data_IF_406616126254
#
_entry.id   IF_406616126254
#
_cell.length_a   1.000
_cell.length_b   1.000
_cell.length_c   1.000
_cell.angle_alpha   90.00
_cell.angle_beta   90.00
_cell.angle_gamma   90.00
#
_symmetry.space_group_name_H-M   'P 1'
#
loop_
_entity.id
_entity.type
_entity.pdbx_description
1 polymer ?
#
# COMPACT_ATOMS: atom_id res chain seq x y z
N UNK A 1 9.03 14.21 27.76
CA UNK A 1 8.32 15.45 28.25
C UNK A 1 6.93 14.27 28.86
N UNK A 2 6.55 14.80 30.15
CA UNK A 2 4.97 14.56 30.20
C UNK A 2 4.30 14.78 29.09
N UNK A 3 3.34 13.83 28.60
CA UNK A 3 2.17 13.91 28.18
C UNK A 3 1.36 15.25 28.27
N UNK A 4 1.54 16.28 27.69
CA UNK A 4 0.76 17.32 27.67
C UNK A 4 -0.63 16.89 27.43
N UNK A 5 -1.73 17.73 28.50
CA UNK A 5 -2.76 17.57 28.52
C UNK A 5 -3.12 17.70 27.13
N UNK A 6 -3.80 16.64 26.16
CA UNK A 6 -4.93 17.19 25.13
C UNK A 6 -6.01 17.74 25.44
N UNK A 7 -5.88 19.01 26.14
CA UNK A 7 -7.48 19.51 25.80
C UNK A 7 -8.65 19.25 24.72
N UNK A 8 -9.93 18.56 25.60
CA UNK A 8 -10.21 17.87 25.20
C UNK A 8 -11.21 19.14 23.98
N UNK A 9 -11.43 18.91 23.07
CA UNK A 9 -11.75 19.92 22.39
C UNK A 9 -13.49 19.10 21.68
N UNK A 10 -14.14 19.47 22.72
CA UNK A 10 -15.90 19.23 22.42
C UNK A 10 -16.34 20.05 21.16
N UNK A 11 -16.50 20.02 20.30
CA UNK A 11 -17.28 20.08 19.04
C UNK A 11 -18.87 19.82 19.09
N UNK A 12 -19.65 20.64 20.02
CA UNK A 12 -20.88 20.18 20.45
C UNK A 12 -21.57 21.58 19.12
N UNK A 13 -22.76 20.60 18.38
CA UNK A 13 -23.39 21.11 17.36
C UNK A 13 -24.77 21.42 18.24
N UNK A 14 -25.00 22.37 18.62
CA UNK A 14 -26.21 22.67 19.67
C UNK A 14 -27.72 22.78 18.03
N UNK A 15 -28.11 21.74 17.62
CA UNK A 15 -29.46 22.12 17.22
C UNK A 15 -30.47 23.03 17.22
N UNK A 16 -30.45 23.80 18.74
CA UNK A 16 -31.45 24.60 18.31
C UNK A 16 -30.81 26.26 18.51
N UNK A 17 -29.29 26.28 18.00
CA UNK A 17 -29.25 27.81 17.67
C UNK A 17 -29.56 28.29 16.05
N UNK A 18 -29.88 29.39 15.68
CA UNK A 18 -29.72 29.99 14.13
C UNK A 18 -28.53 29.34 13.37
N UNK A 19 -28.71 29.41 12.20
CA UNK A 19 -27.61 28.63 11.00
C UNK A 19 -26.42 29.55 11.49
N UNK A 20 -25.71 28.91 11.23
CA UNK A 20 -24.10 29.58 11.91
C UNK A 20 -23.88 30.62 11.01
N UNK A 21 -23.25 31.75 11.19
CA UNK A 21 -22.73 32.73 10.14
C UNK A 21 -21.78 31.94 8.89
N UNK A 22 -21.81 32.19 7.97
CA UNK A 22 -20.99 31.82 6.85
C UNK A 22 -19.16 31.74 7.40
N UNK A 23 -18.83 33.08 8.00
CA UNK A 23 -17.75 32.87 8.84
C UNK A 23 -17.12 32.20 10.04
N UNK A 24 -18.21 31.52 10.62
CA UNK A 24 -18.31 30.61 11.40
C UNK A 24 -17.90 29.50 11.19
N UNK A 25 -18.56 29.33 10.07
CA UNK A 25 -18.17 27.57 9.14
C UNK A 25 -16.98 27.86 8.75
N UNK A 26 -16.81 28.61 8.41
CA UNK A 26 -15.36 28.74 7.44
C UNK A 26 -13.74 28.63 8.15
N UNK A 27 -14.18 29.19 9.84
CA UNK A 27 -13.22 29.33 10.48
C UNK A 27 -13.41 27.79 11.44
N UNK A 28 -14.40 27.44 11.59
CA UNK A 28 -14.69 26.29 11.97
C UNK A 28 -14.03 25.05 11.38
N UNK A 29 -14.14 25.14 9.95
CA UNK A 29 -13.69 24.23 8.67
C UNK A 29 -11.65 24.26 9.15
N UNK A 30 -11.38 25.56 9.33
CA UNK A 30 -9.52 25.87 8.77
C UNK A 30 -9.32 25.08 10.07
N UNK A 31 -9.61 25.59 11.52
CA UNK A 31 -9.39 24.28 12.82
C UNK A 31 -9.45 22.94 12.96
N UNK A 32 -10.87 22.51 11.93
CA UNK A 32 -10.57 21.08 11.87
C UNK A 32 -10.02 20.67 10.54
N UNK A 33 -9.31 21.32 9.85
CA UNK A 33 -8.12 20.85 9.00
C UNK A 33 -7.00 21.22 9.80
N UNK A 34 -6.70 22.05 10.31
CA UNK A 34 -5.65 22.06 11.39
C UNK A 34 -5.24 20.33 12.30
N UNK A 35 -6.59 20.37 12.87
CA UNK A 35 -6.73 19.13 13.70
C UNK A 35 -6.22 17.82 12.93
N UNK A 36 -7.02 17.68 11.81
CA UNK A 36 -6.33 16.89 10.93
C UNK A 36 -5.28 16.77 10.09
N UNK A 37 -4.15 17.83 10.23
CA UNK A 37 -3.00 17.91 9.21
C UNK A 37 -2.21 16.89 10.70
N UNK A 38 -2.47 17.02 12.22
CA UNK A 38 -1.88 16.62 13.11
C UNK A 38 -2.36 15.11 13.64
N UNK A 39 -3.39 14.61 12.81
CA UNK A 39 -3.71 13.16 13.43
C UNK A 39 -3.45 12.01 12.46
N UNK A 40 -3.03 11.10 13.20
CA UNK A 40 -2.36 9.87 12.75
C UNK A 40 -3.48 9.02 12.17
N UNK A 41 -3.46 7.98 11.19
CA UNK A 41 -4.66 7.56 10.09
C UNK A 41 -5.64 7.18 10.82
N UNK A 42 -5.06 6.54 12.02
CA UNK A 42 -5.73 5.61 12.88
C UNK A 42 -7.10 6.54 13.38
N UNK A 43 -6.69 8.03 13.90
CA UNK A 43 -7.37 8.77 14.85
C UNK A 43 -8.79 9.58 13.08
N UNK A 44 -7.91 9.43 11.95
CA UNK A 44 -8.40 10.21 10.82
C UNK A 44 -9.53 9.10 10.76
N UNK A 45 -9.38 7.83 10.82
CA UNK A 45 -10.73 7.05 10.44
C UNK A 45 -11.46 7.01 11.68
N UNK A 46 -11.37 6.87 13.08
CA UNK A 46 -11.74 6.79 14.36
C UNK A 46 -13.32 8.02 14.28
N UNK A 47 -12.25 9.24 14.14
CA UNK A 47 -12.68 10.18 14.04
C UNK A 47 -13.96 10.27 12.31
N UNK A 48 -13.69 10.02 11.40
CA UNK A 48 -14.38 9.72 10.14
C UNK A 48 -15.72 8.85 10.59
N UNK A 49 -15.82 8.16 11.33
CA UNK A 49 -16.61 7.07 11.66
C UNK A 49 -17.55 7.84 13.75
N UNK A 50 -16.92 8.46 14.18
CA UNK A 50 -17.55 8.90 15.27
C UNK A 50 -18.14 10.32 14.92
N UNK A 51 -17.75 11.00 13.77
CA UNK A 51 -18.15 12.50 13.18
C UNK A 51 -18.31 12.56 11.68
N UNK A 52 -19.59 11.77 11.40
CA UNK A 52 -19.80 11.48 10.06
C UNK A 52 -20.12 12.59 9.51
N UNK A 53 -20.79 13.64 9.85
CA UNK A 53 -20.88 14.89 9.34
C UNK A 53 -19.34 15.69 8.80
N UNK A 54 -18.24 14.86 8.98
CA UNK A 54 -17.22 15.40 8.76
C UNK A 54 -16.17 14.41 8.38
N UNK A 55 -16.77 13.29 7.84
CA UNK A 55 -16.20 12.24 7.53
C UNK A 55 -15.41 12.88 5.87
N UNK A 56 -15.81 13.63 5.19
CA UNK A 56 -15.53 14.15 4.00
C UNK A 56 -14.56 14.59 4.27
N UNK A 57 -13.77 15.51 5.36
CA UNK A 57 -13.06 16.55 6.07
C UNK A 57 -12.03 15.38 5.96
N UNK A 58 -12.03 14.05 6.96
CA UNK A 58 -10.87 13.37 7.27
C UNK A 58 -10.78 12.71 6.15
N UNK A 59 -11.10 12.32 5.02
CA UNK A 59 -11.00 11.32 3.77
C UNK A 59 -10.24 12.25 2.64
N UNK A 60 -10.73 13.63 2.85
CA UNK A 60 -9.74 14.52 1.77
C UNK A 60 -8.37 14.79 2.32
N UNK A 61 -8.19 14.66 3.94
CA UNK A 61 -7.00 14.79 3.99
C UNK A 61 -6.38 13.25 4.00
N UNK A 62 -6.83 12.12 4.10
CA UNK A 62 -6.25 11.00 3.57
C UNK A 62 -5.48 11.48 2.34
N UNK A 63 -6.60 11.75 1.56
CA UNK A 63 -6.36 11.94 0.11
C UNK A 63 -5.42 12.73 -0.55
N UNK A 64 -5.19 14.20 0.12
CA UNK A 64 -3.82 15.31 0.57
C UNK A 64 -2.50 13.84 0.35
N UNK A 65 -2.44 13.17 2.15
CA UNK A 65 -1.54 12.60 2.34
C UNK A 65 -1.02 11.51 1.49
N UNK A 66 -1.98 10.67 0.41
CA UNK A 66 -1.53 9.77 -0.61
C UNK A 66 -0.84 10.63 -1.72
N UNK A 67 -1.93 11.92 -2.23
CA UNK A 67 -1.01 12.86 -3.09
C UNK A 67 0.27 13.02 -2.59
N UNK A 68 0.48 13.39 -1.87
CA UNK A 68 1.84 13.83 -0.93
C UNK A 68 2.90 12.53 -1.10
N UNK A 69 2.75 11.34 -0.88
CA UNK A 69 3.28 10.28 -0.69
C UNK A 69 3.43 10.02 -2.21
N UNK A 70 2.63 9.86 -3.33
CA UNK A 70 2.78 8.74 -4.63
C UNK A 70 3.63 10.56 -5.31
N UNK A 71 3.37 11.95 -5.65
CA UNK A 71 4.46 12.66 -5.58
C UNK A 71 5.70 12.40 -5.95
N UNK A 72 6.26 11.76 -4.74
CA UNK A 72 7.76 11.18 -5.04
C UNK A 72 8.21 10.18 -6.08
N UNK A 73 7.27 10.18 -6.66
CA UNK A 73 7.29 8.94 -7.51
C UNK A 73 6.03 9.06 -8.91
N UNK A 74 5.49 9.98 -8.74
CA UNK A 74 4.45 9.95 -9.77
C UNK A 74 4.59 11.68 -10.50
N UNK A 75 4.72 12.28 -11.79
CA UNK A 75 4.63 13.74 -12.19
C UNK A 75 6.00 13.85 -12.34
N UNK A 76 6.27 14.59 -13.14
CA UNK A 76 7.33 15.52 -13.51
C UNK A 76 7.53 16.54 -12.56
N UNK A 77 8.20 16.81 -11.28
CA UNK A 77 8.83 17.55 -10.79
C UNK A 77 9.54 18.85 -11.44
N UNK A 78 8.62 19.68 -12.90
CA UNK A 78 9.31 20.52 -13.13
C UNK A 78 9.47 22.26 -12.10
N UNK A 79 10.72 22.06 -11.27
CA UNK A 79 11.24 22.15 -10.30
C UNK A 79 11.24 24.06 -10.91
N UNK A 80 10.91 24.53 -12.14
CA UNK A 80 11.03 25.95 -12.74
C UNK A 80 9.79 26.53 -12.33
N UNK A 81 9.58 27.39 -11.95
CA UNK A 81 9.08 28.71 -12.06
C UNK A 81 6.92 28.10 -11.38
N UNK A 82 6.63 28.41 -10.44
CA UNK A 82 5.27 28.36 -9.91
C UNK A 82 4.41 27.33 -10.40
N UNK A 83 5.00 25.78 -10.29
CA UNK A 83 3.28 24.96 -10.90
C UNK A 83 2.71 24.97 -9.44
N UNK A 84 1.17 25.77 -10.14
CA UNK A 84 0.08 25.50 -9.51
C UNK A 84 0.29 24.15 -8.54
N UNK A 85 -0.87 23.70 -7.14
CA UNK A 85 -0.73 23.04 -6.98
C UNK A 85 -2.40 22.19 -7.45
N UNK A 86 -2.80 22.65 -8.32
CA UNK A 86 -3.72 22.16 -9.62
C UNK A 86 -2.79 21.14 -10.30
N UNK A 87 -2.24 21.43 -10.37
CA UNK A 87 -1.53 20.72 -11.98
C UNK A 87 -0.93 18.70 -11.28
N UNK A 88 -0.21 19.63 -9.82
CA UNK A 88 0.14 18.21 -9.27
C UNK A 88 -0.72 16.97 -8.96
N UNK A 89 -2.07 17.83 -8.84
CA UNK A 89 -3.15 16.65 -8.24
C UNK A 89 -3.23 15.84 -9.90
N UNK A 90 -2.91 16.28 -10.82
CA UNK A 90 -3.45 15.87 -12.23
C UNK A 90 -2.55 14.72 -12.54
N UNK A 91 -1.07 14.35 -11.92
CA UNK A 91 -0.70 13.31 -12.55
C UNK A 91 -1.00 12.60 -11.36
N UNK A 92 -0.77 12.59 -10.16
CA UNK A 92 -1.74 11.95 -9.36
C UNK A 92 -3.11 10.98 -9.72
N UNK A 93 -4.13 11.99 -9.51
CA UNK A 93 -5.11 11.33 -10.63
C UNK A 93 -5.07 10.47 -11.55
N UNK A 94 -4.17 10.57 -12.68
CA UNK A 94 -4.23 9.92 -13.81
C UNK A 94 -3.96 8.47 -13.86
N UNK A 95 -2.57 8.43 -12.42
CA UNK A 95 -2.17 7.22 -11.97
C UNK A 95 -2.84 6.53 -11.25
N UNK A 96 -3.86 7.19 -10.20
CA UNK A 96 -4.72 6.34 -9.60
C UNK A 96 -5.87 5.37 -10.40
N UNK A 97 -6.31 6.57 -11.39
CA UNK A 97 -7.45 5.93 -12.58
C UNK A 97 -6.55 5.03 -13.46
N UNK A 98 -5.60 5.06 -13.78
CA UNK A 98 -4.29 3.80 -14.65
C UNK A 98 -4.30 2.12 -13.48
N UNK A 99 -4.30 2.49 -11.97
CA UNK A 99 -4.67 1.78 -10.90
C UNK A 99 -5.97 1.00 -11.05
N UNK A 100 -7.20 1.84 -11.15
CA UNK A 100 -8.47 1.84 -11.50
C UNK A 100 -8.96 0.79 -12.56
N UNK A 101 -8.07 0.92 -13.68
CA UNK A 101 -8.57 0.48 -15.04
C UNK A 101 -7.92 -1.19 -15.17
N UNK A 102 -6.56 -1.05 -13.95
CA UNK A 102 -6.23 -2.31 -14.46
C UNK A 102 -5.93 -3.25 -13.36
N UNK A 103 -6.65 -3.06 -12.06
CA UNK A 103 -7.34 -3.48 -11.46
C UNK A 103 -6.26 -3.72 -10.40
N UNK A 104 -5.37 -2.68 -10.49
CA UNK A 104 -3.51 -2.94 -9.62
C UNK A 104 -3.82 -2.05 -8.34
N UNK A 105 -2.97 -2.90 -7.36
CA UNK A 105 -2.45 -1.88 -6.16
C UNK A 105 -1.72 -1.35 -6.15
N UNK A 106 -0.84 -0.82 -4.87
CA UNK A 106 -0.04 -0.33 -4.50
C UNK A 106 0.50 -0.85 -3.15
N UNK A 107 1.71 -1.81 -2.76
CA UNK A 107 1.76 -2.64 -1.97
C UNK A 107 3.01 -2.17 -1.12
N UNK A 108 3.82 -3.04 -0.51
CA UNK A 108 4.92 -2.58 0.18
C UNK A 108 5.15 -1.34 1.36
N UNK A 109 6.06 -0.88 1.06
CA UNK A 109 6.76 0.28 2.18
C UNK A 109 5.85 1.18 1.97
N UNK A 110 4.77 1.42 0.74
CA UNK A 110 4.30 2.67 0.74
C UNK A 110 3.05 2.36 1.15
N UNK A 111 1.95 2.33 1.15
CA UNK A 111 0.72 1.78 2.28
C UNK A 111 1.69 1.87 3.53
N UNK A 112 2.42 1.05 4.24
CA UNK A 112 2.70 1.16 5.47
C UNK A 112 3.43 2.56 5.93
N UNK A 113 4.05 3.28 5.22
CA UNK A 113 4.44 4.54 5.36
C UNK A 113 3.13 5.65 5.56
N UNK A 114 2.16 5.59 5.02
CA UNK A 114 0.88 6.17 4.80
C UNK A 114 0.57 6.34 6.41
N UNK A 115 0.25 4.68 6.51
CA UNK A 115 -0.27 4.02 8.10
C UNK A 115 0.38 4.91 8.98
N UNK A 116 1.51 4.81 9.03
CA UNK A 116 2.31 5.73 10.19
C UNK A 116 2.63 7.30 10.04
N UNK A 117 2.02 7.77 8.68
CA UNK A 117 1.88 9.32 8.74
C UNK A 117 0.90 9.69 9.89
N UNK A 118 1.98 11.14 10.26
CA UNK A 118 2.25 12.06 11.73
C UNK A 118 2.01 10.89 12.95
N UNK A 119 2.72 9.79 12.86
CA UNK A 119 3.07 8.84 13.95
C UNK A 119 4.43 9.28 14.29
N UNK A 120 5.49 9.19 15.51
CA UNK A 120 6.32 9.85 15.96
C UNK A 120 7.73 8.25 14.88
N UNK A 121 7.21 8.00 13.66
CA UNK A 121 7.87 7.15 13.22
C UNK A 121 7.92 7.63 11.53
N UNK A 122 6.87 8.80 10.89
CA UNK A 122 6.59 9.18 9.98
C UNK A 122 8.18 9.61 9.36
N UNK A 123 9.12 10.61 9.70
CA UNK A 123 9.67 11.04 9.11
C UNK A 123 10.92 10.02 8.45
N UNK A 124 11.39 9.04 9.49
CA UNK A 124 12.83 8.55 9.06
C UNK A 124 12.44 7.18 8.13
N UNK A 125 11.41 7.29 7.67
CA UNK A 125 10.98 5.63 6.68
C UNK A 125 10.76 6.41 5.47
N UNK A 126 9.53 7.83 5.43
CA UNK A 126 9.35 7.81 4.34
C UNK A 126 10.32 8.06 3.20
N UNK A 127 11.28 8.37 3.28
CA UNK A 127 12.57 8.68 2.17
C UNK A 127 13.41 7.66 1.63
N UNK A 128 13.56 8.02 0.30
CA UNK A 128 14.59 7.08 -0.37
C UNK A 128 13.62 5.46 -0.89
N UNK A 129 12.03 5.19 -0.30
CA UNK A 129 11.52 4.03 -0.82
C UNK A 129 11.17 3.68 -1.78
N UNK A 130 11.07 2.61 -2.50
CA UNK A 130 10.83 2.37 -4.28
C UNK A 130 9.15 2.28 -3.92
N UNK A 131 8.21 2.27 -5.00
CA UNK A 131 7.14 2.27 -5.21
C UNK A 131 6.64 0.92 -5.60
N UNK A 132 5.96 0.05 -4.69
CA UNK A 132 5.22 -1.56 -5.65
C UNK A 132 4.17 -0.65 -5.81
N UNK A 133 3.98 -1.65 -7.18
CA UNK A 133 2.59 -1.70 -8.07
C UNK A 133 2.46 -3.45 -8.18
N UNK A 134 1.89 -3.42 -7.45
CA UNK A 134 1.05 -5.49 -7.97
C UNK A 134 -0.12 -5.06 -9.10
N UNK A 135 0.19 -5.81 -9.87
CA UNK A 135 -1.07 -5.85 -10.93
C UNK A 135 -1.41 -7.65 -10.96
N UNK A 136 -2.51 -7.53 -11.60
CA UNK A 136 -3.15 -8.96 -11.48
C UNK A 136 -2.12 -9.39 -13.17
N UNK A 137 -2.53 -10.59 -13.22
CA UNK A 137 -2.13 -11.56 -14.64
C UNK A 137 -2.44 -10.47 -15.89
N UNK A 138 -1.23 -10.27 -16.73
CA UNK A 138 -2.13 -9.32 -18.21
C UNK A 138 -1.85 -7.93 -17.90
N UNK A 139 -2.02 -7.16 -16.48
CA UNK A 139 -2.30 -6.41 -16.36
C UNK A 139 -1.03 -5.59 -16.63
N UNK A 140 0.29 -5.78 -16.01
CA UNK A 140 1.28 -5.05 -15.92
C UNK A 140 2.04 -4.42 -16.97
N UNK A 141 1.58 -4.84 -18.50
CA UNK A 141 1.41 -4.20 -19.38
C UNK A 141 1.31 -2.82 -19.92
N UNK A 142 -0.03 -2.36 -19.35
CA UNK A 142 -0.53 -1.33 -19.00
C UNK A 142 0.06 -0.32 -17.98
N UNK A 143 0.65 -0.44 -16.94
CA UNK A 143 1.25 0.23 -16.31
C UNK A 143 2.15 0.36 -16.31
N UNK A 144 3.44 -0.34 -16.94
CA UNK A 144 4.42 -0.16 -17.32
C UNK A 144 4.51 0.42 -18.65
N UNK A 145 3.29 0.47 -19.46
CA UNK A 145 3.62 2.06 -20.72
C UNK A 145 3.14 3.18 -20.08
N UNK A 146 2.09 3.27 -19.19
CA UNK A 146 1.85 4.79 -18.19
C UNK A 146 3.16 4.89 -17.35
N UNK A 147 3.97 4.18 -17.05
CA UNK A 147 4.74 4.77 -16.15
C UNK A 147 6.53 5.31 -17.18
N UNK A 148 6.36 4.32 -17.83
CA UNK A 148 7.45 4.52 -19.35
C UNK A 148 7.40 5.79 -20.14
N UNK A 149 5.60 5.95 -21.02
CA UNK A 149 5.41 6.77 -21.81
C UNK A 149 4.76 8.29 -21.01
N UNK A 150 4.14 8.19 -19.33
CA UNK A 150 4.17 9.26 -19.24
C UNK A 150 4.90 9.77 -18.02
N UNK A 151 5.24 9.11 -17.32
CA UNK A 151 6.43 8.98 -15.81
C UNK A 151 7.36 9.22 -16.31
N UNK A 152 7.90 8.98 -17.39
CA UNK A 152 9.30 9.11 -17.86
C UNK A 152 10.15 7.86 -17.16
N UNK A 153 10.03 6.98 -16.75
CA UNK A 153 10.97 5.65 -16.20
C UNK A 153 11.28 5.00 -17.70
N UNK A 154 13.11 4.59 -17.11
CA UNK A 154 13.07 3.99 -18.15
C UNK A 154 13.30 2.05 -17.16
N UNK A 155 12.95 0.95 -17.93
CA UNK A 155 12.89 -0.08 -17.62
C UNK A 155 14.55 -0.87 -17.71
N UNK A 156 14.39 -1.21 -15.80
CA UNK A 156 16.06 -1.21 -15.77
C UNK A 156 16.14 -3.05 -15.90
N UNK A 157 16.95 -3.50 -17.00
CA UNK A 157 16.81 -5.15 -16.41
C UNK A 157 18.98 -4.86 -15.87
N UNK A 158 18.92 -5.42 -14.50
CA UNK A 158 20.71 -5.91 -13.68
C UNK A 158 21.58 -6.24 -14.67
N UNK A 159 22.16 -5.97 -15.23
CA UNK A 159 23.67 -6.41 -16.05
C UNK A 159 24.86 -5.61 -15.27
N UNK A 160 25.89 -6.34 -15.74
CA UNK A 160 27.32 -5.82 -15.24
C UNK A 160 27.38 -4.12 -15.88
N UNK A 161 27.06 -4.12 -16.92
CA UNK A 161 26.92 -3.47 -18.17
C UNK A 161 26.30 -1.92 -17.61
N UNK A 162 25.33 -1.93 -16.85
CA UNK A 162 24.24 -1.16 -15.94
C UNK A 162 25.00 -0.54 -15.03
N UNK A 163 25.72 -1.16 -14.18
CA UNK A 163 26.84 -0.74 -13.12
C UNK A 163 27.62 0.27 -13.65
N UNK A 164 28.29 -0.14 -14.61
CA UNK A 164 29.58 1.10 -15.22
C UNK A 164 28.81 2.35 -16.06
N UNK A 165 27.29 2.02 -16.88
CA UNK A 165 26.65 3.16 -17.37
C UNK A 165 26.00 4.08 -16.54
N UNK A 166 25.57 3.26 -15.94
CA UNK A 166 24.42 4.24 -14.59
C UNK A 166 24.55 3.54 -13.21
N UNK A 167 26.04 4.12 -12.81
CA UNK A 167 25.92 3.20 -11.30
C UNK A 167 25.02 3.67 -10.10
N UNK A 168 24.37 4.96 -10.45
CA UNK A 168 23.19 5.53 -9.54
C UNK A 168 21.70 4.54 -9.58
N UNK A 169 21.25 4.38 -10.58
CA UNK A 169 20.35 3.51 -10.99
C UNK A 169 21.09 1.96 -10.93
N UNK A 170 21.86 1.50 -10.85
CA UNK A 170 22.06 0.11 -10.51
C UNK A 170 22.22 0.17 -8.98
N UNK A 171 22.55 0.80 -8.29
CA UNK A 171 22.73 0.84 -6.87
C UNK A 171 21.51 1.01 -5.82
N UNK A 172 20.62 1.77 -6.84
CA UNK A 172 19.47 2.07 -6.43
C UNK A 172 18.16 0.92 -6.46
N UNK A 173 18.47 0.47 -7.66
CA UNK A 173 17.51 -0.70 -8.49
C UNK A 173 18.02 -2.08 -7.73
N UNK A 174 19.46 -1.81 -7.36
CA UNK A 174 20.14 -3.17 -6.43
C UNK A 174 19.98 -3.09 -4.75
N UNK A 175 19.66 -1.90 -4.34
CA UNK A 175 19.29 -1.93 -3.01
C UNK A 175 17.65 -2.36 -3.09
N UNK A 176 17.06 -1.79 -3.88
CA UNK A 176 15.30 -2.19 -4.05
C UNK A 176 15.44 -3.60 -4.15
N UNK A 177 16.29 -4.18 -4.81
CA UNK A 177 16.79 -5.79 -4.92
C UNK A 177 16.73 -6.53 -3.79
N UNK A 178 17.88 -5.61 -3.55
CA UNK A 178 18.41 -6.57 -2.21
C UNK A 178 17.54 -6.32 -1.07
N UNK A 179 16.50 -5.56 -1.11
CA UNK A 179 15.64 -5.51 -0.25
C UNK A 179 14.08 -6.50 -0.31
N UNK A 180 13.70 -6.98 -1.53
CA UNK A 180 13.09 -7.58 -1.80
C UNK A 180 13.90 -9.26 -1.99
N UNK A 181 14.36 -9.50 -2.46
CA UNK A 181 15.07 -10.89 -2.21
C UNK A 181 15.59 -11.41 -0.89
N UNK A 182 15.33 -12.17 0.01
CA UNK A 182 16.25 -12.41 0.91
C UNK A 182 16.83 -13.54 -0.19
N UNK A 183 18.09 -13.89 0.15
CA UNK A 183 19.18 -14.07 -0.13
C UNK A 183 19.22 -15.46 -0.24
N UNK A 184 18.67 -15.94 -1.83
CA UNK A 184 19.66 -17.20 -2.21
C UNK A 184 19.21 -17.39 -3.69
N UNK A 185 18.96 -16.42 -4.80
CA UNK A 185 19.08 -16.22 -5.77
C UNK A 185 20.10 -16.13 -6.97
N UNK A 186 21.04 -17.37 -7.51
CA UNK A 186 22.71 -16.80 -7.95
C UNK A 186 21.90 -16.64 -9.28
N UNK A 187 22.15 -15.05 -9.79
CA UNK A 187 22.09 -14.92 -10.91
C UNK A 187 23.48 -15.49 -11.95
N UNK A 188 22.88 -16.95 -12.58
CA UNK A 188 23.55 -17.01 -13.45
C UNK A 188 23.48 -16.06 -14.40
N UNK A 189 24.21 -15.03 -14.97
CA UNK A 189 24.14 -14.09 -15.74
C UNK A 189 24.50 -14.88 -17.30
N UNK A 190 23.89 -15.33 -18.51
CA UNK A 190 24.10 -15.92 -19.22
C UNK A 190 25.30 -15.34 -20.49
N UNK A 191 26.12 -15.57 -20.70
CA UNK A 191 27.62 -15.31 -21.79
C UNK A 191 26.89 -14.40 -22.71
N UNK A 192 28.01 -12.99 -23.01
CA UNK A 192 27.61 -12.08 -23.52
C UNK A 192 27.66 -12.85 -25.35
N UNK A 193 26.37 -12.80 -25.62
CA UNK A 193 25.85 -13.23 -27.12
C UNK A 193 25.67 -12.07 -27.83
N UNK A 194 26.32 -11.55 -28.90
CA UNK A 194 26.47 -10.03 -29.35
C UNK A 194 24.99 -10.00 -30.36
N UNK A 195 23.74 -10.77 -30.55
CA UNK A 195 22.65 -10.51 -30.85
C UNK A 195 21.37 -9.67 -30.10
N UNK A 196 21.02 -8.57 -30.54
CA UNK A 196 19.92 -7.73 -30.05
C UNK A 196 18.69 -8.48 -30.23
N UNK A 197 18.49 -9.93 -28.81
CA UNK A 197 17.44 -10.29 -28.74
C UNK A 197 16.40 -9.61 -28.78
N UNK A 198 14.68 -9.72 -29.18
CA UNK A 198 14.09 -9.05 -28.52
C UNK A 198 14.00 -8.93 -26.52
N UNK A 199 13.34 -7.99 -26.07
CA UNK A 199 13.88 -7.85 -24.68
C UNK A 199 13.32 -9.40 -24.14
N UNK A 200 14.12 -9.86 -23.41
CA UNK A 200 14.26 -11.07 -22.96
C UNK A 200 13.55 -10.74 -21.71
N UNK A 201 12.29 -11.83 -21.34
CA UNK A 201 11.24 -11.84 -20.57
C UNK A 201 11.13 -11.47 -19.21
N UNK A 202 10.64 -10.14 -18.43
CA UNK A 202 11.11 -10.20 -16.92
C UNK A 202 11.48 -11.61 -16.04
N UNK A 203 12.56 -11.23 -15.34
CA UNK A 203 12.91 -12.04 -14.79
C UNK A 203 12.10 -12.64 -13.78
N UNK A 204 11.56 -14.33 -14.26
CA UNK A 204 10.54 -14.77 -13.08
C UNK A 204 10.84 -15.75 -12.36
N UNK A 205 11.22 -14.39 -10.88
CA UNK A 205 11.09 -15.45 -9.52
C UNK A 205 9.70 -16.42 -9.48
N UNK A 206 10.08 -17.00 -10.15
CA UNK A 206 9.16 -18.55 -9.64
C UNK A 206 8.52 -18.91 -8.38
N UNK A 207 7.26 -18.52 -8.58
CA UNK A 207 6.70 -19.01 -7.04
C UNK A 207 5.64 -18.02 -6.50
N UNK A 208 4.68 -18.80 -5.06
CA UNK A 208 4.26 -17.46 -4.49
C UNK A 208 3.49 -16.15 -5.39
N UNK A 209 2.69 -16.71 -6.09
CA UNK A 209 1.79 -15.88 -6.71
C UNK A 209 2.19 -14.80 -8.00
N UNK A 210 3.41 -14.85 -7.69
CA UNK A 210 4.51 -13.63 -8.73
C UNK A 210 4.47 -14.57 -10.38
N UNK A 211 4.07 -13.86 -11.10
CA UNK A 211 4.49 -14.60 -12.62
C UNK A 211 5.96 -13.51 -13.05
N UNK A 212 6.06 -12.52 -12.23
CA UNK A 212 7.03 -11.56 -13.03
C UNK A 212 7.43 -10.49 -12.09
N UNK A 213 8.82 -9.71 -11.84
CA UNK A 213 9.03 -8.50 -11.77
C UNK A 213 9.85 -8.03 -12.56
N UNK A 214 9.54 -6.52 -13.12
CA UNK A 214 10.36 -5.48 -13.71
C UNK A 214 10.50 -4.59 -12.70
N UNK A 215 11.67 -3.68 -12.77
CA UNK A 215 12.16 -2.98 -11.89
C UNK A 215 12.50 -1.23 -13.10
N UNK A 216 11.96 -0.35 -12.35
CA UNK A 216 11.72 0.94 -13.29
C UNK A 216 12.34 1.90 -12.49
N UNK A 217 13.00 2.80 -13.36
CA UNK A 217 14.45 3.67 -12.17
C UNK A 217 13.79 5.02 -13.26
N UNK A 218 13.83 6.12 -12.59
CA UNK A 218 13.31 7.33 -13.07
C UNK A 218 14.67 8.47 -12.55
N UNK A 219 15.49 8.91 -13.30
CA UNK A 219 16.82 9.52 -13.26
C UNK A 219 16.54 10.86 -12.54
N UNK A 220 15.35 11.66 -12.96
CA UNK A 220 14.99 12.84 -12.45
C UNK A 220 15.00 13.26 -11.17
N UNK A 221 14.21 12.24 -10.31
CA UNK A 221 14.01 12.24 -9.10
C UNK A 221 15.08 10.77 -7.86
N UNK A 222 15.43 10.35 -8.69
CA UNK A 222 16.17 9.07 -8.18
C UNK A 222 15.61 7.78 -7.76
N UNK A 223 13.69 8.07 -8.51
CA UNK A 223 12.96 7.09 -7.90
C UNK A 223 12.63 5.55 -8.52
N UNK A 224 12.16 4.75 -7.44
CA UNK A 224 12.31 3.60 -8.24
C UNK A 224 11.00 3.17 -7.74
N UNK A 225 10.30 2.65 -9.19
CA UNK A 225 8.85 1.99 -9.22
C UNK A 225 9.44 0.34 -9.10
N UNK A 226 8.59 -0.77 -8.87
CA UNK A 226 8.41 -2.14 -8.78
C UNK A 226 7.32 -2.39 -9.12
N UNK A 227 7.11 -3.20 -10.71
CA UNK A 227 5.60 -3.61 -11.05
C UNK A 227 6.24 -5.56 -10.90
N UNK A 228 5.03 -5.67 -9.99
CA UNK A 228 4.89 -7.10 -9.42
C UNK A 228 3.89 -7.71 -10.27
N UNK A 229 3.99 -8.75 -11.23
CA UNK A 229 2.69 -9.23 -12.17
C UNK A 229 2.39 -10.34 -10.93
N UNK A 230 1.32 -10.68 -10.91
CA UNK A 230 0.50 -12.11 -10.16
C UNK A 230 0.49 -12.94 -11.68
N UNK A 231 0.79 -14.15 -10.93
CA UNK A 231 0.51 -15.37 -11.75
C UNK A 231 -1.29 -15.57 -11.74
N UNK A 232 -2.15 -14.84 -11.00
CA UNK A 232 -3.60 -15.21 -11.14
C UNK A 232 -4.41 -13.50 -11.52
N UNK A 233 -5.40 -13.61 -11.72
CA UNK A 233 -6.03 -12.12 -12.64
C UNK A 233 -6.38 -11.18 -11.03
N UNK A 234 -5.61 -11.52 -9.82
CA UNK A 234 -6.07 -10.89 -8.48
C UNK A 234 -4.36 -10.20 -8.61
N UNK A 235 -4.37 -8.60 -8.43
CA UNK A 235 -3.05 -8.04 -7.98
C UNK A 235 -2.68 -8.48 -6.36
N UNK A 236 -3.55 -9.06 -5.44
CA UNK A 236 -3.20 -9.32 -4.29
C UNK A 236 -2.81 -10.86 -4.14
N UNK A 237 -2.33 -11.61 -4.82
CA UNK A 237 -2.37 -12.84 -4.82
C UNK A 237 -0.56 -13.06 -4.07
N UNK A 238 0.25 -11.88 -4.71
CA UNK A 238 1.57 -12.07 -4.31
C UNK A 238 1.64 -11.76 -2.63
N UNK A 239 0.53 -10.68 -2.26
CA UNK A 239 0.66 -10.09 -1.18
C UNK A 239 0.79 -11.47 0.09
N UNK A 240 -0.48 -12.42 -0.32
CA UNK A 240 -0.50 -13.30 0.72
C UNK A 240 0.25 -13.99 1.81
N UNK A 241 1.33 -14.07 0.34
CA UNK A 241 2.72 -14.59 0.26
C UNK A 241 3.77 -14.07 1.22
N UNK A 242 3.03 -13.07 1.70
CA UNK A 242 4.39 -12.07 2.28
C UNK A 242 4.97 -12.65 3.52
N UNK A 243 6.30 -12.80 3.93
CA UNK A 243 6.67 -12.97 5.16
C UNK A 243 6.09 -12.32 6.16
N UNK A 244 6.01 -11.04 6.65
CA UNK A 244 5.14 -10.26 7.61
C UNK A 244 4.29 -9.16 7.11
N UNK A 245 3.27 -9.07 8.52
CA UNK A 245 1.99 -8.90 8.62
C UNK A 245 2.42 -7.15 8.10
N UNK A 246 3.45 -6.83 8.04
CA UNK A 246 3.97 -5.37 7.60
C UNK A 246 3.50 -5.17 6.10
N UNK A 247 3.66 -6.48 5.20
CA UNK A 247 4.10 -5.82 3.67
C UNK A 247 2.55 -6.52 3.21
N UNK A 248 1.35 -7.04 3.72
CA UNK A 248 0.04 -7.24 3.27
C UNK A 248 -0.81 -6.24 2.98
N UNK A 249 -0.52 -4.74 3.58
CA UNK A 249 -0.90 -3.62 3.96
C UNK A 249 -0.78 -3.01 2.60
N UNK A 250 -2.17 -2.70 1.59
CA UNK A 250 -2.39 -2.05 0.53
C UNK A 250 -3.00 -0.68 -0.09
N UNK A 251 -2.62 -0.20 -0.82
CA UNK A 251 -3.77 1.11 -1.25
C UNK A 251 -4.50 0.90 -2.84
N UNK A 252 -5.80 0.89 -2.63
CA UNK A 252 -6.07 0.79 -4.34
C UNK A 252 -6.12 1.84 -4.80
N UNK A 253 -6.84 2.39 -5.92
CA UNK A 253 -7.07 3.98 -6.51
C UNK A 253 -7.75 4.51 -5.66
N UNK A 254 -8.53 4.11 -4.42
CA UNK A 254 -9.85 4.68 -3.75
C UNK A 254 -9.73 4.95 -2.79
N UNK A 255 -8.95 3.73 -1.97
CA UNK A 255 -8.95 3.14 -0.45
C UNK A 255 -7.42 2.25 0.05
N UNK A 256 -7.01 2.94 1.42
CA UNK A 256 -5.89 2.48 2.11
C UNK A 256 -6.64 1.23 2.69
N UNK A 257 -6.18 0.23 2.56
CA UNK A 257 -6.22 -1.10 3.36
C UNK A 257 -5.07 -1.23 4.28
N UNK A 258 -5.18 -1.78 5.71
CA UNK A 258 -4.27 -2.16 6.36
C UNK A 258 -5.40 -3.53 6.84
N UNK A 259 -4.52 -4.45 6.90
CA UNK A 259 -4.59 -5.94 7.49
C UNK A 259 -4.87 -6.28 8.88
N UNK A 260 -4.16 -5.59 9.69
CA UNK A 260 -3.72 -5.95 11.17
C UNK A 260 -3.65 -4.40 11.64
N UNK A 261 -4.65 -3.59 11.63
CA UNK A 261 -4.28 -2.32 12.25
C UNK A 261 -3.35 -2.15 14.01
N UNK A 262 -4.01 -3.22 14.52
CA UNK A 262 -3.43 -2.86 16.14
C UNK A 262 -2.18 -2.91 16.53
N UNK A 263 -1.49 -3.96 15.61
CA UNK A 263 0.24 -4.08 15.55
C UNK A 263 1.30 -3.96 14.51
N UNK A 264 0.32 -3.19 13.60
CA UNK A 264 0.94 -2.41 12.30
C UNK A 264 0.87 -0.91 12.72
N UNK A 265 0.53 -0.31 13.12
CA UNK A 265 0.06 0.83 13.68
C UNK A 265 1.07 0.87 15.33
N UNK A 266 1.35 0.20 15.57
CA UNK A 266 2.41 0.42 16.64
C UNK A 266 3.96 -0.10 15.96
N UNK A 267 4.01 -0.15 15.10
CA UNK A 267 5.35 -0.46 14.22
C UNK A 267 5.35 -2.19 14.22
N UNK A 268 4.62 -2.82 15.18
CA UNK A 268 5.06 -4.61 15.08
C UNK A 268 4.40 -5.01 14.24
N UNK A 269 5.32 -6.17 13.35
CA UNK A 269 5.13 -7.08 12.24
C UNK A 269 4.88 -8.34 13.24
N UNK A 270 4.16 -9.51 12.21
CA UNK A 270 4.49 -10.75 12.75
C UNK A 270 4.93 -11.50 11.33
N UNK A 271 5.81 -12.30 11.56
CA UNK A 271 6.28 -13.22 10.94
C UNK A 271 4.93 -14.20 10.21
N UNK A 272 4.94 -14.64 9.28
CA UNK A 272 4.31 -15.81 8.08
C UNK A 272 4.60 -17.36 8.80
N UNK A 273 4.57 -17.65 9.48
CA UNK A 273 5.26 -18.62 10.37
C UNK A 273 5.52 -20.33 8.74
N UNK A 274 4.66 -20.02 8.08
CA UNK A 274 4.83 -21.05 6.58
C UNK A 274 6.08 -20.15 5.74
N UNK A 275 6.46 -19.30 6.00
CA UNK A 275 7.47 -18.52 4.95
C UNK A 275 8.88 -18.92 5.50
N UNK A 276 9.89 -19.58 4.56
CA UNK A 276 11.01 -20.14 5.17
C UNK A 276 12.02 -18.46 5.31
N UNK A 277 12.24 -18.57 6.57
CA UNK A 277 12.93 -17.37 7.19
C UNK A 277 14.30 -17.17 6.34
N UNK A 278 14.87 -18.24 6.02
CA UNK A 278 16.46 -17.97 5.32
C UNK A 278 16.36 -17.21 3.87
N UNK A 279 14.79 -17.49 3.36
CA UNK A 279 15.01 -17.17 2.08
C UNK A 279 14.34 -15.67 2.12
N UNK A 280 13.10 -15.25 3.53
CA UNK A 280 12.94 -13.76 3.61
C UNK A 280 13.97 -13.17 4.50
N UNK A 281 15.08 -13.84 4.99
CA UNK A 281 15.66 -12.92 5.68
C UNK A 281 16.23 -11.58 5.39
N UNK A 282 16.65 -11.21 4.12
CA UNK A 282 17.26 -9.71 3.96
C UNK A 282 15.80 -9.03 3.59
N UNK A 283 14.74 -9.20 3.45
CA UNK A 283 13.28 -8.37 2.80
C UNK A 283 12.90 -8.55 5.02
N UNK A 284 13.15 -9.08 5.76
CA UNK A 284 12.80 -9.03 7.08
C UNK A 284 13.95 -8.04 7.74
N UNK A 285 15.23 -8.27 7.78
CA UNK A 285 16.07 -7.48 8.10
C UNK A 285 15.78 -6.34 7.54
N UNK A 286 15.48 -5.76 6.13
CA UNK A 286 15.43 -4.09 5.83
C UNK A 286 14.32 -3.68 6.42
N UNK A 287 13.40 -4.44 7.14
CA UNK A 287 12.03 -3.60 8.25
C UNK A 287 12.69 -3.44 9.66
N UNK A 288 13.74 -4.20 10.13
CA UNK A 288 13.91 -4.68 11.53
C UNK A 288 15.22 -3.75 12.18
N UNK A 289 16.13 -3.26 10.68
CA UNK A 289 17.22 -2.53 10.93
C UNK A 289 16.38 -0.99 11.00
N UNK A 290 15.94 -0.62 11.05
CA UNK A 290 15.68 0.73 10.97
C UNK A 290 15.11 1.31 12.70
N UNK A 291 14.97 0.39 13.41
CA UNK A 291 14.77 0.40 15.21
C UNK A 291 13.28 0.70 15.31
N UNK A 292 12.34 1.07 13.86
CA UNK A 292 11.44 1.76 14.07
C UNK A 292 10.02 0.18 14.18
N UNK A 293 10.63 -0.81 13.35
CA UNK A 293 9.69 -2.08 13.03
C UNK A 293 10.43 -2.79 14.14
N UNK A 294 9.58 -3.91 14.89
CA UNK A 294 9.57 -5.02 15.37
C UNK A 294 8.91 -5.72 14.37
N UNK A 295 9.76 -7.14 14.39
CA UNK A 295 9.25 -8.35 13.30
C UNK A 295 8.87 -9.54 15.13
N UNK A 296 7.94 -9.84 15.42
CA UNK A 296 7.84 -10.78 16.23
C UNK A 296 7.53 -11.86 15.24
N UNK A 297 7.67 -13.32 15.85
CA UNK A 297 7.24 -14.93 16.05
C UNK A 297 6.25 -15.14 16.32
N UNK A 298 5.31 -15.53 16.00
CA UNK A 298 3.96 -16.08 16.94
C UNK A 298 3.85 -17.48 16.82
N UNK A 299 3.84 -17.86 17.80
CA UNK A 299 3.60 -19.10 18.05
C UNK A 299 2.00 -18.95 18.41
N UNK A 300 1.15 -20.18 17.69
CA UNK A 300 -0.20 -20.09 17.33
C UNK A 300 -0.50 -20.87 18.65
N UNK A 301 -1.38 -20.28 19.56
CA UNK A 301 -1.76 -20.27 20.63
C UNK A 301 -3.13 -20.50 20.44
N UNK A 302 -4.30 -21.59 20.25
CA UNK A 302 -5.79 -21.88 20.06
C UNK A 302 -6.65 -21.34 21.06
N UNK A 303 -6.29 -20.70 22.43
CA UNK A 303 -7.01 -19.91 23.55
C UNK A 303 -6.49 -18.56 22.98
N UNK A 304 -5.19 -18.11 22.55
CA UNK A 304 -5.13 -16.53 22.73
C UNK A 304 -5.95 -16.28 21.47
N UNK A 305 -5.76 -17.22 20.14
CA UNK A 305 -6.39 -17.45 18.77
C UNK A 305 -7.90 -16.61 18.77
N UNK A 306 -8.50 -17.15 19.60
CA UNK A 306 -9.95 -17.05 19.88
C UNK A 306 -10.21 -15.76 20.15
N UNK A 307 -9.43 -14.82 20.99
CA UNK A 307 -9.65 -13.83 21.38
C UNK A 307 -10.41 -12.69 19.85
N UNK A 308 -10.83 -11.98 20.04
CA UNK A 308 -11.55 -10.30 19.75
C UNK A 308 -10.15 -9.77 19.49
N UNK A 309 -9.44 -9.29 18.51
CA UNK A 309 -8.17 -8.47 18.52
C UNK A 309 -6.77 -9.39 18.92
N UNK A 310 -6.66 -11.14 18.57
CA UNK A 310 -5.80 -11.82 18.27
C UNK A 310 -5.20 -11.71 16.59
N UNK A 311 -3.99 -11.39 16.35
CA UNK A 311 -3.41 -11.90 14.98
C UNK A 311 -3.63 -13.68 14.76
N UNK A 312 -3.68 -14.35 14.07
CA UNK A 312 -4.08 -15.65 14.13
C UNK A 312 -3.49 -16.22 12.59
N UNK A 313 -2.46 -16.91 12.61
CA UNK A 313 -2.05 -17.29 10.83
C UNK A 313 -3.34 -17.79 10.21
N UNK A 314 -4.07 -18.73 11.01
CA UNK A 314 -5.12 -20.07 11.12
C UNK A 314 -6.38 -19.69 10.61
N UNK A 315 -6.72 -18.12 10.84
CA UNK A 315 -7.59 -17.54 10.64
C UNK A 315 -7.99 -17.27 9.00
N UNK A 316 -8.93 -17.31 8.45
CA UNK A 316 -9.49 -16.96 7.09
C UNK A 316 -9.40 -15.26 7.30
N UNK A 317 -8.50 -14.16 6.81
CA UNK A 317 -8.71 -12.60 6.59
C UNK A 317 -9.18 -12.27 5.22
N UNK A 318 -10.14 -11.46 5.75
CA UNK A 318 -10.39 -10.33 4.31
C UNK A 318 -10.70 -9.32 4.61
N UNK A 319 -10.27 -7.92 3.31
CA UNK A 319 -10.38 -6.91 4.11
C UNK A 319 -11.15 -6.22 4.10
N UNK A 320 -12.06 -7.00 4.85
CA UNK A 320 -13.62 -6.45 5.05
C UNK A 320 -14.14 -7.09 6.36
N UNK A 321 -13.26 -8.05 7.11
CA UNK A 321 -13.25 -8.47 8.27
C UNK A 321 -13.25 -7.70 9.71
N UNK A 322 -13.26 -8.04 10.36
CA UNK A 322 -13.65 -7.15 11.48
C UNK A 322 -12.29 -6.79 12.09
N UNK A 323 -10.73 -7.11 11.36
CA UNK A 323 -9.61 -7.40 11.93
C UNK A 323 -9.01 -6.66 10.98
N UNK A 324 -9.14 -6.15 9.80
CA UNK A 324 -8.86 -5.08 8.91
C UNK A 324 -9.76 -3.88 8.96
N UNK A 325 -8.63 -2.84 8.94
CA UNK A 325 -9.28 -1.32 8.81
C UNK A 325 -8.76 -0.63 6.98
N UNK A 326 -10.18 -0.33 6.64
CA UNK A 326 -10.23 0.30 5.55
C UNK A 326 -10.88 1.72 5.73
N UNK A 327 -9.92 2.92 5.07
CA UNK A 327 -10.46 3.97 5.10
C UNK A 327 -10.58 4.46 3.30
N UNK A 328 -11.42 4.56 3.22
CA UNK A 328 -11.85 5.33 1.90
C UNK A 328 -11.01 7.12 1.40
N UNK A 329 -10.35 7.51 0.61
CA UNK A 329 -10.24 9.06 -0.04
C UNK A 329 -10.75 8.78 -0.97
N UNK A 330 -11.40 8.29 -2.16
CA UNK A 330 -12.12 8.71 -3.40
C UNK A 330 -13.46 7.90 -2.69
N UNK A 331 -14.67 8.54 -3.76
CA UNK A 331 -15.70 7.96 -3.74
C UNK A 331 -15.77 6.66 -4.60
N UNK A 332 -16.47 4.98 -4.30
CA UNK A 332 -16.27 4.29 -5.08
C UNK A 332 -17.35 4.16 -6.76
N UNK A 333 -18.47 4.88 -6.64
CA UNK A 333 -19.28 4.42 -7.06
C UNK A 333 -20.00 5.76 -8.53
N UNK A 334 -19.57 6.52 -8.36
CA UNK A 334 -19.39 7.63 -9.48
C UNK A 334 -18.62 8.84 -8.88
N UNK A 335 -18.08 9.47 -9.93
CA UNK A 335 -17.80 11.22 -9.43
C UNK A 335 -18.88 11.68 -8.96
N UNK A 336 -18.88 12.37 -8.16
CA UNK A 336 -20.10 13.67 -7.59
C UNK A 336 -21.07 12.82 -7.15
N UNK A 337 -21.19 11.66 -6.51
CA UNK A 337 -22.19 10.82 -5.41
C UNK A 337 -21.31 11.02 -4.04
N UNK A 338 -22.47 11.56 -3.24
CA UNK A 338 -22.12 11.42 -1.84
C UNK A 338 -21.69 10.58 -1.47
N UNK A 339 -20.69 10.32 -0.91
CA UNK A 339 -20.24 9.41 0.30
C UNK A 339 -20.52 9.10 1.27
N UNK A 340 -21.56 7.54 1.16
CA UNK A 340 -22.29 6.87 2.07
C UNK A 340 -22.01 7.68 3.36
N UNK A 341 -22.83 8.42 4.34
CA UNK A 341 -23.02 9.15 5.55
C UNK A 341 -22.48 8.44 6.62
N UNK A 342 -22.82 6.64 6.32
CA UNK A 342 -22.31 5.55 7.45
C UNK A 342 -21.42 5.40 6.66
N UNK A 343 -20.36 4.83 7.33
CA UNK A 343 -19.51 3.64 7.07
C UNK A 343 -20.02 2.13 7.33
N UNK A 344 -20.95 1.97 6.36
CA UNK A 344 -21.22 0.67 5.71
C UNK A 344 -20.08 0.27 5.44
N UNK A 345 -19.88 -1.22 5.83
CA UNK A 345 -18.48 -1.75 5.48
C UNK A 345 -19.01 -2.23 3.62
N UNK A 346 -18.81 -1.17 3.05
CA UNK A 346 -19.23 -0.90 1.67
C UNK A 346 -18.36 -2.51 1.23
N UNK A 347 -18.69 -3.32 0.45
CA UNK A 347 -17.96 -4.84 -0.04
C UNK A 347 -16.91 -3.22 -0.98
N UNK A 348 -15.61 -4.44 -0.60
CA UNK A 348 -14.36 -3.38 -1.71
C UNK A 348 -14.79 -3.58 -2.97
N UNK A 349 -14.55 -2.64 -3.80
CA UNK A 349 -15.31 -2.93 -5.43
C UNK A 349 -13.93 -3.57 -6.11
N UNK A 350 -12.94 -3.82 -5.28
CA UNK A 350 -11.66 -4.73 -5.88
C UNK A 350 -11.69 -5.93 -5.15
N UNK A 351 -10.99 -6.59 -5.59
CA UNK A 351 -11.25 -8.05 -5.24
C UNK A 351 -10.83 -8.34 -3.89
N UNK A 352 -11.83 -9.16 -2.90
CA UNK A 352 -11.94 -9.36 -1.64
C UNK A 352 -10.89 -10.59 -1.84
N UNK A 353 -10.37 -10.93 -1.04
CA UNK A 353 -8.94 -11.57 -0.79
C UNK A 353 -9.34 -12.55 0.38
N UNK A 354 -9.56 -13.73 0.05
CA UNK A 354 -9.40 -14.57 2.04
C UNK A 354 -8.53 -15.46 1.61
N UNK A 355 -7.70 -15.02 2.58
CA UNK A 355 -6.37 -16.29 2.57
C UNK A 355 -6.51 -16.55 3.97
N UNK A 356 -5.21 -18.00 4.70
CA UNK A 356 -5.05 -18.44 5.64
C UNK A 356 -3.62 -18.37 5.37
N UNK A 357 -2.60 -17.66 6.48
CA UNK A 357 -1.28 -17.88 6.91
C UNK A 357 -0.66 -19.23 7.47
N UNK A 358 0.35 -19.46 7.06
CA UNK A 358 1.07 -20.57 7.67
C UNK A 358 0.39 -22.13 7.75
N UNK A 359 -0.15 -22.31 6.95
CA UNK A 359 -1.06 -23.35 6.09
C UNK A 359 -0.47 -24.21 4.69
N UNK A 360 1.10 -23.77 4.51
CA UNK A 360 1.47 -23.89 2.98
C UNK A 360 2.18 -24.99 2.50
N UNK A 361 2.65 -25.80 3.97
CA UNK A 361 3.16 -26.85 3.70
C UNK A 361 2.71 -28.02 4.24
N UNK A 362 1.71 -27.89 5.12
CA UNK A 362 1.12 -28.87 5.05
C UNK A 362 -0.08 -29.32 3.47
N UNK A 363 0.19 -30.52 2.87
CA UNK A 363 -0.72 -30.73 1.64
C UNK A 363 -1.99 -31.66 1.79
N UNK A 364 -1.47 -32.30 3.45
CA UNK A 364 -2.89 -32.79 3.74
C UNK A 364 -4.33 -31.93 4.31
N UNK A 365 -4.18 -31.05 5.25
CA UNK A 365 -5.08 -30.36 6.12
C UNK A 365 -6.05 -29.44 5.01
N UNK A 366 -5.04 -28.91 4.28
CA UNK A 366 -6.12 -28.00 3.45
C UNK A 366 -6.30 -27.90 1.93
N UNK A 367 -7.62 -28.94 1.14
CA UNK A 367 -7.62 -28.78 -0.49
C UNK A 367 -7.89 -27.21 -0.23
N UNK A 368 -8.45 -26.49 0.39
CA UNK A 368 -8.64 -25.02 0.11
C UNK A 368 -7.25 -24.32 -0.51
N UNK A 369 -6.48 -24.39 -1.76
CA UNK A 369 -5.96 -23.27 -2.32
C UNK A 369 -6.66 -21.75 -2.09
N UNK A 370 -5.73 -20.69 -1.48
CA UNK A 370 -6.19 -19.46 -1.43
C UNK A 370 -7.01 -18.95 -2.66
N UNK A 371 -7.95 -18.27 -2.65
CA UNK A 371 -9.03 -18.21 -3.86
C UNK A 371 -9.25 -16.81 -3.54
N UNK A 372 -8.92 -16.51 -4.48
CA UNK A 372 -9.39 -14.99 -4.52
C UNK A 372 -10.70 -15.13 -5.46
N UNK A 373 -11.89 -14.53 -4.49
CA UNK A 373 -13.19 -14.12 -4.96
C UNK A 373 -13.05 -13.11 -5.96
N UNK A 374 -13.31 -13.11 -7.45
CA UNK A 374 -13.55 -12.11 -8.11
C UNK A 374 -14.88 -11.26 -7.92
N UNK A 375 -14.74 -9.85 -7.41
CA UNK A 375 -15.64 -9.54 -7.13
C UNK A 375 -17.27 -9.45 -8.11
N UNK A 376 -16.63 -10.17 -9.30
CA UNK A 376 -18.09 -10.19 -10.35
C UNK A 376 -18.77 -11.43 -9.88
N UNK A 377 -19.55 -11.14 -8.85
CA UNK A 377 -20.72 -12.35 -8.49
C UNK A 377 -21.21 -12.42 -7.26
N UNK A 378 -21.07 -10.91 -6.51
CA UNK A 378 -21.94 -11.09 -5.27
C UNK A 378 -23.50 -10.95 -5.57
N UNK A 379 -24.69 -11.68 -5.52
CA UNK A 379 -25.48 -12.09 -5.71
C UNK A 379 -26.54 -11.01 -4.72
N UNK A 380 -26.77 -10.24 -5.97
CA UNK A 380 -28.25 -9.34 -5.25
C UNK A 380 -29.24 -10.84 -4.69
N UNK A 381 -28.81 -10.69 -3.07
CA UNK A 381 -30.04 -11.26 -2.06
C UNK A 381 -31.06 -10.35 -1.93
N UNK A 382 -32.47 -10.60 -2.75
CA UNK A 382 -33.68 -9.61 -2.41
C UNK A 382 -33.97 -9.75 -1.26
#
# INVERSE_FOLDING_TARGET
MPPESLEHIIVQNDATRCAPQANTVSVMMDALQLLMDKMTVADLQRFSQAASAYARVARRELRIRVARLLLVHIGIQRTRNGITNVLLYGAVDNFLAMLQRTRSVIAGATPLALLLSQSEVDEQWAQGRSLEVHTPKEGAAAVLTHLTVRERYTVITLSPDLALRWPAAYDAVRSAINGLKGVASTFTSPAPTGHVVPVASPQSIHGLGVESITYLYRALNDAVVIVVESTTRSALTPMIHSPTTLLVNYMTSTTLVCMYPLTTLKGTGILNPGCGHARDAALIKRYTDTEVFRIAEMDHDPVACKGMRSYCPRLMRSSEDSWSFTMDFEPRDTPGHPFPTVHVRVTSSFPIVWWVWGGWDDHAAHRHVPFVVPSAGIFQVN
#
